data_IF_590719520286
#
_entry.id   IF_590719520286
#
_cell.length_a   1.000
_cell.length_b   1.000
_cell.length_c   1.000
_cell.angle_alpha   90.00
_cell.angle_beta   90.00
_cell.angle_gamma   90.00
#
_symmetry.space_group_name_H-M   'P 1'
#
loop_
_entity.id
_entity.type
_entity.pdbx_description
1 polymer ?
#
# COMPACT_ATOMS: atom_id res chain seq x y z
N UNK A 1 25.37 -18.21 13.21
CA UNK A 1 25.28 -19.53 13.39
C UNK A 1 24.96 -19.74 11.98
N UNK A 2 25.32 -21.57 11.69
CA UNK A 2 24.36 -21.84 10.67
C UNK A 2 23.30 -22.10 10.58
N UNK A 3 22.60 -21.83 9.43
CA UNK A 3 20.65 -22.26 9.34
C UNK A 3 20.74 -23.95 8.68
N UNK A 4 20.64 -24.88 9.29
CA UNK A 4 19.98 -26.12 8.91
C UNK A 4 19.05 -26.41 8.13
N UNK A 5 18.58 -26.40 7.31
CA UNK A 5 17.58 -26.39 6.60
C UNK A 5 17.49 -28.06 5.92
N UNK A 6 16.48 -29.30 6.60
CA UNK A 6 15.97 -30.50 6.26
C UNK A 6 15.45 -30.83 4.92
N UNK A 7 14.63 -29.84 4.60
CA UNK A 7 13.90 -29.37 4.02
C UNK A 7 14.19 -29.61 2.18
N UNK A 8 14.12 -30.52 1.16
CA UNK A 8 15.13 -31.13 0.12
C UNK A 8 14.12 -30.11 -1.46
N UNK A 9 12.73 -29.46 -0.89
CA UNK A 9 12.53 -28.71 -1.78
C UNK A 9 12.89 -27.45 -1.64
N UNK A 10 13.05 -26.83 -0.01
CA UNK A 10 14.02 -25.62 -0.09
C UNK A 10 15.39 -25.78 -0.67
N UNK A 11 16.55 -26.46 -0.12
CA UNK A 11 17.68 -26.91 -0.72
C UNK A 11 17.52 -26.73 -2.56
N UNK A 12 16.64 -27.53 -3.13
CA UNK A 12 16.75 -26.92 -5.11
C UNK A 12 16.23 -25.74 -5.20
N UNK A 13 15.08 -25.10 -4.59
CA UNK A 13 14.65 -23.25 -4.55
C UNK A 13 15.66 -22.56 -4.69
N UNK A 14 16.70 -22.90 -3.23
CA UNK A 14 18.13 -22.55 -3.20
C UNK A 14 18.98 -22.85 -3.87
N UNK A 15 19.11 -24.03 -4.28
CA UNK A 15 19.95 -24.23 -5.60
C UNK A 15 20.10 -23.44 -7.50
N UNK A 16 18.11 -23.55 -7.40
CA UNK A 16 17.57 -22.94 -8.71
C UNK A 16 18.07 -21.40 -8.47
N UNK A 17 17.70 -20.84 -8.01
CA UNK A 17 18.04 -19.33 -7.54
C UNK A 17 19.56 -18.72 -7.25
N UNK A 18 20.52 -19.87 -6.65
CA UNK A 18 21.60 -19.44 -6.80
C UNK A 18 21.99 -19.54 -8.09
N UNK A 19 21.72 -20.52 -9.28
CA UNK A 19 22.16 -20.58 -10.19
C UNK A 19 21.75 -19.02 -11.32
N UNK A 20 20.98 -18.69 -11.25
CA UNK A 20 20.29 -17.65 -11.71
C UNK A 20 20.76 -16.24 -11.06
N UNK A 21 21.11 -16.18 -9.75
CA UNK A 21 21.95 -14.94 -9.71
C UNK A 21 23.21 -15.18 -9.65
N UNK A 22 23.91 -16.13 -9.73
CA UNK A 22 25.42 -16.66 -9.87
C UNK A 22 26.06 -16.24 -8.31
N UNK A 23 24.92 -16.66 -6.95
CA UNK A 23 25.66 -16.81 -5.70
C UNK A 23 25.75 -18.02 -4.86
N UNK A 24 25.87 -17.76 -3.97
CA UNK A 24 25.75 -18.82 -2.85
C UNK A 24 24.51 -19.42 -2.49
N UNK A 25 24.09 -20.39 -2.30
CA UNK A 25 22.61 -21.01 -1.83
C UNK A 25 22.36 -19.94 -0.47
N UNK A 26 23.23 -19.62 0.35
CA UNK A 26 22.85 -18.94 1.37
C UNK A 26 22.81 -17.60 1.25
N UNK A 27 23.54 -17.37 0.19
CA UNK A 27 23.02 -15.64 -0.23
C UNK A 27 21.82 -15.31 -1.04
N UNK A 28 21.60 -16.49 -1.34
CA UNK A 28 20.16 -16.53 -2.40
C UNK A 28 18.87 -16.54 -1.46
N UNK A 29 19.07 -17.37 -0.24
CA UNK A 29 18.26 -17.34 0.88
C UNK A 29 18.11 -16.30 1.45
N UNK A 30 19.41 -15.46 1.69
CA UNK A 30 19.14 -14.20 2.39
C UNK A 30 18.69 -12.89 1.78
N UNK A 31 18.58 -12.85 0.69
CA UNK A 31 18.70 -12.01 -0.36
C UNK A 31 16.95 -12.04 -0.94
N UNK A 32 16.68 -13.34 -0.70
CA UNK A 32 14.96 -13.73 -0.74
C UNK A 32 14.11 -13.47 0.80
N UNK A 33 15.03 -13.59 2.26
CA UNK A 33 14.64 -13.30 2.93
C UNK A 33 14.32 -11.80 3.46
N UNK A 34 15.45 -11.16 2.85
CA UNK A 34 14.95 -9.73 3.01
C UNK A 34 14.39 -8.76 1.74
N UNK A 35 14.26 -9.72 1.21
CA UNK A 35 13.19 -8.89 -0.04
C UNK A 35 11.72 -9.37 0.18
N UNK A 36 11.33 -11.07 0.88
CA UNK A 36 10.23 -11.15 1.59
C UNK A 36 10.17 -10.14 2.81
N UNK A 37 11.27 -9.90 3.63
CA UNK A 37 11.02 -8.90 4.60
C UNK A 37 10.18 -7.92 4.28
N UNK A 38 11.04 -6.96 3.23
CA UNK A 38 10.60 -5.92 2.47
C UNK A 38 9.15 -5.71 2.33
N UNK A 39 9.13 -6.33 0.91
CA UNK A 39 7.43 -6.86 0.97
C UNK A 39 6.25 -6.75 1.87
N UNK A 40 6.91 -7.55 3.07
CA UNK A 40 5.87 -7.65 4.19
C UNK A 40 5.58 -6.55 5.21
N UNK A 41 6.95 -5.82 5.35
CA UNK A 41 7.33 -4.68 5.48
C UNK A 41 6.56 -3.28 5.06
N UNK A 42 6.49 -3.51 3.60
CA UNK A 42 5.99 -2.28 3.15
C UNK A 42 4.37 -2.67 3.31
N UNK A 43 4.06 -4.07 3.12
CA UNK A 43 2.55 -4.59 3.37
C UNK A 43 2.10 -4.43 4.63
N UNK A 44 3.17 -3.74 5.67
CA UNK A 44 2.75 -3.70 6.79
C UNK A 44 2.40 -2.29 7.48
N UNK A 45 3.67 -1.70 6.46
CA UNK A 45 3.79 0.08 6.66
C UNK A 45 3.28 0.68 5.36
N UNK A 46 2.82 -0.04 4.65
CA UNK A 46 1.83 0.64 4.01
C UNK A 46 0.51 0.32 4.57
N UNK A 47 0.43 1.57 5.34
CA UNK A 47 -1.39 1.23 5.96
C UNK A 47 -1.81 1.09 4.33
N UNK A 48 -3.51 0.51 4.60
CA UNK A 48 -3.99 -0.25 3.25
C UNK A 48 -4.44 1.33 2.20
N UNK A 49 -4.76 0.90 1.11
CA UNK A 49 -5.71 1.83 0.17
C UNK A 49 -6.02 3.48 0.83
N UNK A 50 -6.83 3.02 1.94
CA UNK A 50 -6.82 4.36 2.76
C UNK A 50 -6.35 5.01 3.51
N UNK A 51 -5.44 4.01 4.11
CA UNK A 51 -4.58 5.37 4.85
C UNK A 51 -3.28 5.94 4.08
N UNK A 52 -2.83 5.66 2.50
CA UNK A 52 -1.91 6.34 1.76
C UNK A 52 -2.73 7.31 1.12
N UNK A 53 -3.99 7.20 0.94
CA UNK A 53 -5.22 8.42 0.79
C UNK A 53 -5.63 9.27 1.96
N UNK A 54 -5.31 8.55 2.85
CA UNK A 54 -5.60 9.72 4.46
C UNK A 54 -3.90 10.54 4.28
N UNK A 55 -3.01 10.26 4.28
CA UNK A 55 -1.51 10.55 4.39
C UNK A 55 -1.68 11.89 3.37
N UNK A 56 -2.25 11.45 1.63
CA UNK A 56 -2.55 12.55 0.87
C UNK A 56 -3.24 13.41 1.51
N UNK A 57 -4.48 13.27 1.91
CA UNK A 57 -5.55 14.21 2.21
C UNK A 57 -4.98 15.10 3.14
N UNK A 58 -4.32 14.90 3.97
CA UNK A 58 -3.72 15.62 5.29
C UNK A 58 -2.25 16.48 4.80
N UNK A 59 -1.44 15.57 4.11
CA UNK A 59 -0.52 16.65 3.67
C UNK A 59 -0.27 17.54 2.07
N UNK A 60 -1.42 17.66 1.73
CA UNK A 60 -1.34 17.59 -0.13
C UNK A 60 -2.65 18.51 -0.21
N UNK A 61 -3.80 18.44 0.47
CA UNK A 61 -4.71 18.90 -0.15
C UNK A 61 -6.04 19.38 1.32
N UNK A 62 -6.03 19.25 2.64
CA UNK A 62 -6.45 19.83 3.88
C UNK A 62 -5.77 21.44 4.17
N UNK A 63 -4.45 21.45 3.94
CA UNK A 63 -3.85 22.69 4.12
C UNK A 63 -4.16 23.28 2.96
N UNK A 64 -4.76 23.38 1.77
CA UNK A 64 -4.51 23.80 0.76
C UNK A 64 -6.16 24.56 0.91
N UNK A 65 -7.03 24.46 2.17
CA UNK A 65 -8.45 24.46 1.85
C UNK A 65 -8.45 25.59 3.28
N UNK A 66 -8.82 27.06 2.93
CA UNK A 66 -8.84 28.01 2.86
C UNK A 66 -9.67 28.21 4.99
N UNK A 67 -8.90 28.25 5.96
CA UNK A 67 -9.78 28.62 7.00
C UNK A 67 -11.14 29.57 7.35
N UNK A 68 -12.04 29.03 7.73
CA UNK A 68 -13.48 28.80 7.65
C UNK A 68 -14.71 28.58 6.59
N UNK A 69 -14.13 27.77 5.41
CA UNK A 69 -14.60 26.97 4.64
C UNK A 69 -15.27 26.00 4.95
N UNK A 70 -14.78 25.04 6.32
CA UNK A 70 -15.59 24.20 6.59
C UNK A 70 -16.97 24.69 7.04
N UNK A 71 -17.98 24.42 6.23
CA UNK A 71 -18.98 24.58 6.33
C UNK A 71 -19.91 22.74 6.54
N UNK A 72 -20.68 22.91 7.15
CA UNK A 72 -21.70 21.36 6.74
C UNK A 72 -22.53 21.30 5.75
N UNK A 73 -22.78 21.00 4.13
CA UNK A 73 -24.11 21.36 3.40
C UNK A 73 -24.96 21.08 4.31
N UNK A 74 -26.28 21.51 3.54
CA UNK A 74 -27.43 20.72 3.53
C UNK A 74 -27.65 19.74 2.76
N UNK A 75 -28.59 19.12 2.73
CA UNK A 75 -28.33 17.78 1.41
C UNK A 75 -29.50 18.71 0.17
N UNK A 76 -29.96 19.54 -0.12
CA UNK A 76 -30.43 20.27 -1.05
C UNK A 76 -29.00 20.94 -1.39
N UNK A 77 -28.19 21.63 -0.75
CA UNK A 77 -26.94 22.17 -1.22
C UNK A 77 -26.19 21.19 -2.27
N UNK A 78 -25.78 20.09 -1.38
CA UNK A 78 -25.20 19.33 -1.66
C UNK A 78 -25.89 18.86 -3.61
N UNK A 79 -26.96 18.34 -3.36
CA UNK A 79 -27.56 17.64 -4.86
C UNK A 79 -27.74 19.33 -5.37
N UNK A 80 -27.76 20.79 -5.05
CA UNK A 80 -27.67 21.26 -5.96
C UNK A 80 -26.48 21.64 -6.69
N UNK A 81 -25.30 21.04 -6.00
CA UNK A 81 -23.89 21.51 -6.87
C UNK A 81 -23.59 20.51 -7.14
N UNK A 82 -23.95 19.35 -7.44
CA UNK A 82 -23.87 18.16 -8.25
C UNK A 82 -24.73 17.97 -9.46
N UNK A 83 -25.59 19.25 -9.45
CA UNK A 83 -26.75 19.20 -10.85
C UNK A 83 -27.79 18.31 -10.43
N UNK A 84 -28.50 17.59 -9.09
CA UNK A 84 -29.52 17.40 -9.17
C UNK A 84 -30.84 18.65 -8.51
N UNK A 85 -32.00 18.00 -9.47
CA UNK A 85 -33.16 19.12 -8.74
C UNK A 85 -33.42 18.25 -7.61
N UNK A 86 -34.41 19.56 -7.05
CA UNK A 86 -35.43 19.10 -6.02
C UNK A 86 -36.00 17.49 -5.65
N UNK A 87 -36.11 17.00 -6.81
CA UNK A 87 -36.76 15.73 -6.94
C UNK A 87 -35.98 14.52 -7.19
N UNK A 88 -34.20 14.98 -6.57
CA UNK A 88 -33.39 14.28 -6.69
C UNK A 88 -32.55 13.90 -8.46
N UNK A 89 -33.26 14.28 -8.95
CA UNK A 89 -32.92 13.57 -10.39
C UNK A 89 -31.89 14.77 -11.25
N UNK A 90 -31.06 13.92 -12.23
CA UNK A 90 -29.61 15.25 -12.78
C UNK A 90 -30.87 16.18 -13.63
N UNK A 91 -30.42 17.43 -13.72
CA UNK A 91 -30.59 18.60 -14.18
C UNK A 91 -30.26 18.13 -16.05
#
# INVERSE_FOLDING_TARGET
MALNIKNVEVERLAAELAQIWQTSKTEAIQVALLELRERTMHGLSGGGREERLRHFLESAVWPLVPEGVRRAWTKDEEDAALGYGPDGLPL
#
